data_IF_040426896242
#
_entry.id   IF_040426896242
#
_cell.length_a   1.000
_cell.length_b   1.000
_cell.length_c   1.000
_cell.angle_alpha   90.00
_cell.angle_beta   90.00
_cell.angle_gamma   90.00
#
_symmetry.space_group_name_H-M   'P 1'
#
loop_
_entity.id
_entity.type
_entity.pdbx_description
1 polymer ?
#
# COMPACT_ATOMS: atom_id res chain seq x y z
N UNK A 1 18.04 58.35 -1.14
CA UNK A 1 16.94 59.55 0.02
C UNK A 1 16.35 58.22 1.48
N UNK A 2 17.53 58.10 2.45
CA UNK A 2 17.11 57.67 3.33
C UNK A 2 16.16 57.42 4.48
N UNK A 3 15.06 57.02 4.44
CA UNK A 3 14.02 56.78 5.22
C UNK A 3 14.49 56.73 6.44
N UNK A 4 14.73 57.77 7.51
CA UNK A 4 14.74 57.52 8.82
C UNK A 4 13.79 57.16 9.76
N UNK A 5 13.90 55.89 9.90
CA UNK A 5 12.76 55.17 10.86
C UNK A 5 13.27 56.03 12.39
N UNK A 6 12.33 56.97 12.40
CA UNK A 6 12.04 57.73 13.72
C UNK A 6 12.24 56.23 14.81
N UNK A 7 13.13 56.48 15.55
CA UNK A 7 12.32 55.77 17.03
C UNK A 7 10.90 55.85 17.24
N UNK A 8 10.90 54.29 16.93
CA UNK A 8 9.19 53.55 17.57
C UNK A 8 9.76 53.89 19.04
N UNK A 9 8.62 55.11 20.31
CA UNK A 9 9.11 54.88 21.30
C UNK A 9 8.25 53.97 21.79
N UNK A 10 9.36 52.92 22.41
CA UNK A 10 9.39 51.64 23.41
C UNK A 10 8.27 51.79 24.08
N UNK A 11 8.35 52.93 24.60
CA UNK A 11 7.39 53.25 25.63
C UNK A 11 5.67 52.84 25.81
N UNK A 12 5.27 52.13 24.81
CA UNK A 12 4.20 51.73 24.32
C UNK A 12 3.45 50.35 24.56
N UNK A 13 5.13 49.67 25.03
CA UNK A 13 4.67 48.26 24.72
C UNK A 13 5.22 47.59 26.69
N UNK A 14 4.43 47.00 27.00
CA UNK A 14 4.31 45.97 28.09
C UNK A 14 4.87 44.80 27.55
N UNK A 15 5.80 43.83 28.66
CA UNK A 15 5.55 42.70 28.84
C UNK A 15 5.37 42.39 29.98
N UNK A 16 4.13 41.51 29.98
CA UNK A 16 3.76 40.76 31.60
C UNK A 16 3.69 39.46 30.66
N UNK A 17 4.32 38.72 31.78
CA UNK A 17 4.54 37.25 31.66
C UNK A 17 4.63 36.51 30.38
N UNK A 18 5.47 37.13 29.29
CA UNK A 18 5.63 36.85 28.21
C UNK A 18 5.23 37.13 26.97
N UNK A 19 3.94 37.54 27.62
CA UNK A 19 3.06 38.22 26.21
C UNK A 19 3.18 39.94 26.22
N UNK A 20 3.40 40.13 25.22
CA UNK A 20 3.62 41.51 24.26
C UNK A 20 1.86 42.04 24.85
N UNK A 21 1.53 43.04 25.53
CA UNK A 21 0.88 43.86 25.95
C UNK A 21 0.77 45.84 25.38
N UNK A 22 -0.15 46.34 24.62
CA UNK A 22 -0.20 47.58 24.04
C UNK A 22 -0.70 48.28 25.34
N UNK A 23 -0.12 49.35 25.75
CA UNK A 23 -0.52 50.20 27.31
C UNK A 23 -2.17 51.22 26.28
N UNK A 24 -2.65 51.57 27.02
CA UNK A 24 -3.99 52.38 27.00
C UNK A 24 -3.56 53.04 26.57
N UNK A 25 -3.90 53.59 24.86
CA UNK A 25 -3.01 54.96 24.68
C UNK A 25 -1.96 54.80 23.24
N UNK A 26 -1.91 53.18 22.94
CA UNK A 26 -1.32 53.19 21.68
C UNK A 26 -2.08 53.27 20.48
N UNK A 27 -1.54 54.40 19.79
CA UNK A 27 -2.25 54.69 18.25
C UNK A 27 -2.84 52.95 17.51
N UNK A 28 -4.15 53.30 17.26
CA UNK A 28 -5.17 52.22 16.73
C UNK A 28 -4.94 51.93 15.49
N UNK A 29 -5.11 51.31 14.78
CA UNK A 29 -5.02 50.59 13.32
C UNK A 29 -5.55 51.89 12.73
N UNK A 30 -5.05 52.22 11.34
CA UNK A 30 -6.14 53.79 10.49
C UNK A 30 -6.98 53.20 9.78
N UNK A 31 -7.98 53.92 9.44
CA UNK A 31 -9.07 53.12 8.67
C UNK A 31 -8.57 52.53 7.82
N UNK A 32 -7.59 53.03 7.09
CA UNK A 32 -6.98 52.68 6.02
C UNK A 32 -6.00 50.98 6.06
N UNK A 33 -5.66 50.55 7.18
CA UNK A 33 -4.92 49.67 7.75
C UNK A 33 -6.24 48.15 8.09
N UNK A 34 -6.90 49.03 9.05
CA UNK A 34 -8.15 48.13 9.16
C UNK A 34 -8.56 47.97 7.97
N UNK A 35 -9.23 48.72 7.14
CA UNK A 35 -9.59 48.19 5.40
C UNK A 35 -8.85 47.10 4.70
N UNK A 36 -7.24 47.24 5.25
CA UNK A 36 -6.62 46.04 4.01
C UNK A 36 -6.63 45.13 5.27
N UNK A 37 -6.66 44.64 6.76
CA UNK A 37 -6.90 43.77 6.99
C UNK A 37 -8.20 43.01 6.81
N UNK A 38 -9.70 44.05 6.88
CA UNK A 38 -10.74 43.21 6.35
C UNK A 38 -10.26 42.45 5.06
N UNK A 39 -9.66 43.25 3.79
CA UNK A 39 -9.83 42.86 3.03
C UNK A 39 -9.05 41.53 2.87
N UNK A 40 -8.00 41.53 3.55
CA UNK A 40 -7.08 39.99 4.04
C UNK A 40 -7.98 38.84 4.44
N UNK A 41 -9.10 39.26 5.33
CA UNK A 41 -9.92 38.34 5.55
C UNK A 41 -11.14 38.15 5.17
N UNK A 42 -12.01 38.94 4.10
CA UNK A 42 -12.97 39.03 3.11
C UNK A 42 -12.18 38.45 1.74
N UNK A 43 -11.54 38.72 1.55
CA UNK A 43 -10.72 38.17 0.14
C UNK A 43 -10.74 36.26 -0.16
N UNK A 44 -12.00 35.95 -0.37
CA UNK A 44 -12.49 35.20 -1.30
C UNK A 44 -11.90 33.63 -1.54
N UNK A 45 -12.12 32.90 -0.57
CA UNK A 45 -12.20 31.55 -0.89
C UNK A 45 -11.99 30.50 0.32
N UNK A 46 -13.15 30.57 1.26
CA UNK A 46 -13.57 29.58 1.52
C UNK A 46 -13.92 28.18 0.73
N UNK A 47 -13.42 28.25 -0.23
CA UNK A 47 -13.38 27.00 -1.01
C UNK A 47 -12.81 25.96 0.81
N UNK A 48 -13.75 25.33 1.65
CA UNK A 48 -13.42 24.29 2.22
C UNK A 48 -12.32 23.35 1.90
N UNK A 49 -11.07 24.13 2.66
CA UNK A 49 -9.49 23.21 2.70
C UNK A 49 -9.84 22.50 3.17
N UNK A 50 -10.23 21.22 2.62
CA UNK A 50 -10.52 19.75 2.76
C UNK A 50 -9.35 19.38 4.35
N UNK A 51 -9.69 18.93 5.75
CA UNK A 51 -8.65 19.11 6.81
C UNK A 51 -7.44 17.90 6.72
N UNK A 52 -6.82 18.07 6.68
CA UNK A 52 -5.79 16.67 6.99
C UNK A 52 -6.63 15.38 7.28
N UNK A 53 -7.56 15.43 7.97
CA UNK A 53 -8.46 14.36 8.39
C UNK A 53 -9.27 13.79 7.35
N UNK A 54 -9.80 14.87 6.94
CA UNK A 54 -10.51 14.47 5.15
C UNK A 54 -9.80 13.90 4.11
N UNK A 55 -8.64 14.38 4.13
CA UNK A 55 -7.79 13.85 3.05
C UNK A 55 -7.23 12.70 3.56
N UNK A 56 -7.16 12.23 5.05
CA UNK A 56 -6.86 11.39 5.60
C UNK A 56 -7.57 9.80 5.60
N UNK A 57 -9.08 10.48 5.55
CA UNK A 57 -10.06 9.54 4.91
C UNK A 57 -10.33 9.08 3.55
N UNK A 58 -10.35 10.09 3.21
CA UNK A 58 -10.33 9.77 1.38
C UNK A 58 -9.37 9.13 1.22
N UNK A 59 -8.08 8.95 1.11
CA UNK A 59 -6.86 7.86 0.68
C UNK A 59 -7.10 6.88 1.65
N UNK A 60 -7.68 6.74 2.56
CA UNK A 60 -8.12 5.45 2.97
C UNK A 60 -8.87 4.57 2.62
N UNK A 61 -10.47 5.60 2.26
CA UNK A 61 -11.19 4.73 1.38
C UNK A 61 -10.73 4.65 0.40
N UNK A 62 -9.88 5.65 -0.72
CA UNK A 62 -9.79 5.07 -1.84
C UNK A 62 -8.64 3.93 -2.04
N UNK A 63 -7.53 3.87 -0.82
CA UNK A 63 -6.92 2.55 -0.94
C UNK A 63 -7.68 1.29 -0.41
N UNK A 64 -8.65 1.66 0.05
CA UNK A 64 -9.28 0.65 0.94
C UNK A 64 -10.30 -0.35 -0.65
N UNK A 65 -11.26 0.75 -1.36
CA UNK A 65 -11.15 0.84 -2.78
C UNK A 65 -10.82 0.28 -3.49
N UNK A 66 -9.09 0.36 -4.01
CA UNK A 66 -8.07 -0.09 -4.65
C UNK A 66 -7.86 -1.77 -3.90
N UNK A 67 -7.97 -1.43 -2.72
CA UNK A 67 -7.59 -3.29 -2.13
C UNK A 67 -8.95 -4.39 -2.36
N UNK A 68 -9.57 -3.77 -2.29
CA UNK A 68 -11.00 -4.77 -2.37
C UNK A 68 -11.01 -4.90 -3.75
N UNK A 69 -10.11 -4.39 -4.59
CA UNK A 69 -10.40 -4.71 -6.00
C UNK A 69 -8.94 -5.75 -6.21
N UNK A 70 -8.51 -5.93 -5.47
CA UNK A 70 -6.68 -6.87 -5.02
C UNK A 70 -6.76 -7.21 -4.43
N UNK A 71 -7.75 -7.67 -3.17
CA UNK A 71 -7.83 -8.67 -1.95
C UNK A 71 -9.08 -9.03 -2.00
N UNK A 72 -9.90 -9.27 -3.15
CA UNK A 72 -11.23 -10.37 -3.18
C UNK A 72 -10.11 -11.12 -4.23
N UNK A 73 -9.63 -11.69 -4.64
CA UNK A 73 -9.51 -12.96 -5.10
C UNK A 73 -10.01 -14.52 -3.64
N UNK A 74 -11.43 -14.37 -3.80
CA UNK A 74 -11.90 -15.66 -3.21
C UNK A 74 -11.48 -16.90 -3.07
N UNK A 75 -11.57 -17.33 -2.07
CA UNK A 75 -10.87 -18.86 -2.31
C UNK A 75 -11.60 -19.57 -3.33
N UNK A 76 -11.37 -19.81 -4.49
CA UNK A 76 -12.45 -20.10 -5.45
C UNK A 76 -11.86 -21.35 -5.64
N UNK A 77 -11.72 -22.08 -4.43
CA UNK A 77 -12.37 -23.49 -4.76
C UNK A 77 -13.73 -24.09 -4.64
N UNK A 78 -14.57 -23.74 -4.79
CA UNK A 78 -15.98 -23.84 -5.24
C UNK A 78 -16.10 -23.87 -6.75
N UNK A 79 -15.56 -23.06 -7.58
CA UNK A 79 -15.77 -23.10 -8.56
C UNK A 79 -15.06 -23.89 -10.23
N UNK A 80 -13.82 -24.39 -9.24
CA UNK A 80 -12.71 -24.76 -10.60
C UNK A 80 -12.98 -26.30 -11.33
N UNK A 81 -13.74 -26.92 -12.48
CA UNK A 81 -13.76 -28.02 -12.95
C UNK A 81 -12.80 -29.00 -12.91
N UNK A 82 -13.64 -29.86 -12.37
CA UNK A 82 -13.07 -31.17 -11.93
C UNK A 82 -11.54 -31.89 -12.96
N UNK A 83 -10.21 -32.27 -12.50
CA UNK A 83 -9.84 -32.49 -13.41
C UNK A 83 -9.97 -34.10 -14.07
N UNK A 84 -9.45 -34.61 -14.79
CA UNK A 84 -9.48 -35.51 -15.82
C UNK A 84 -8.82 -36.34 -14.73
N UNK A 85 -9.64 -37.74 -14.66
CA UNK A 85 -8.57 -38.63 -13.64
C UNK A 85 -7.48 -39.48 -13.80
N UNK A 86 -7.14 -38.97 -15.02
CA UNK A 86 -5.77 -39.64 -15.14
C UNK A 86 -4.50 -38.72 -14.88
N UNK A 87 -4.78 -37.57 -15.17
CA UNK A 87 -4.30 -35.80 -14.49
C UNK A 87 -3.85 -36.26 -13.03
N UNK A 88 -5.07 -36.51 -12.09
CA UNK A 88 -5.21 -37.06 -10.51
C UNK A 88 -4.31 -38.30 -10.40
N UNK A 89 -4.29 -39.23 -11.19
CA UNK A 89 -3.55 -40.83 -10.91
C UNK A 89 -2.06 -40.13 -11.68
N UNK A 90 -1.61 -39.65 -12.40
CA UNK A 90 -0.22 -39.77 -12.74
C UNK A 90 0.60 -38.18 -11.76
N UNK A 91 -0.11 -37.28 -11.17
CA UNK A 91 0.13 -36.42 -10.32
C UNK A 91 0.46 -36.94 -8.44
N UNK A 92 -0.15 -37.62 -8.39
CA UNK A 92 -0.71 -38.35 -6.96
C UNK A 92 0.76 -39.12 -7.23
N UNK A 93 1.04 -40.50 -8.16
CA UNK A 93 2.17 -40.94 -8.18
C UNK A 93 3.61 -40.22 -8.44
N UNK A 94 3.07 -39.09 -9.21
CA UNK A 94 4.70 -38.13 -9.32
C UNK A 94 4.99 -37.54 -7.73
N UNK A 95 3.98 -37.64 -6.49
CA UNK A 95 3.85 -37.02 -5.22
C UNK A 95 4.17 -38.46 -4.60
N UNK A 96 4.15 -39.03 -4.72
CA UNK A 96 5.13 -40.60 -4.16
C UNK A 96 6.38 -40.89 -4.55
N UNK A 97 7.11 -40.06 -5.41
CA UNK A 97 8.31 -39.97 -6.23
C UNK A 97 8.78 -38.57 -5.02
N UNK A 98 8.27 -37.48 -5.10
CA UNK A 98 9.06 -36.63 -4.84
C UNK A 98 8.85 -36.63 -3.23
N UNK A 99 8.38 -37.76 -2.36
CA UNK A 99 8.05 -37.84 -0.58
C UNK A 99 9.78 -38.57 -0.65
N UNK A 100 10.47 -38.92 -1.32
CA UNK A 100 12.00 -39.91 -1.68
C UNK A 100 12.91 -39.49 -2.32
N UNK A 101 12.73 -38.42 -2.95
CA UNK A 101 13.58 -37.60 -3.76
C UNK A 101 14.49 -37.23 -3.29
N UNK A 102 15.92 -37.38 -3.80
CA UNK A 102 16.79 -37.19 -2.90
C UNK A 102 17.79 -36.46 -3.95
N UNK A 103 18.15 -36.63 -5.02
CA UNK A 103 18.85 -36.22 -6.23
C UNK A 103 18.67 -37.07 -7.83
N UNK A 104 18.64 -36.79 -8.88
CA UNK A 104 18.93 -36.63 -9.82
C UNK A 104 17.85 -35.63 -11.12
N UNK A 105 17.15 -36.37 -12.65
CA UNK A 105 16.14 -35.46 -12.88
C UNK A 105 14.81 -36.04 -12.41
N UNK A 106 14.36 -34.60 -12.56
CA UNK A 106 13.00 -34.57 -11.67
C UNK A 106 12.01 -35.66 -13.27
N UNK A 107 10.80 -35.91 -12.68
CA UNK A 107 9.85 -36.29 -14.16
C UNK A 107 9.45 -34.81 -14.76
N UNK A 108 9.20 -35.11 -16.17
CA UNK A 108 8.93 -34.30 -17.14
C UNK A 108 7.54 -33.65 -17.20
N UNK A 109 6.52 -34.88 -16.66
CA UNK A 109 5.44 -33.93 -16.13
C UNK A 109 5.40 -33.42 -15.06
N UNK A 110 6.46 -33.27 -14.24
CA UNK A 110 6.33 -32.20 -12.95
C UNK A 110 7.14 -31.25 -13.38
N UNK A 111 7.64 -31.04 -14.54
CA UNK A 111 8.43 -29.95 -15.09
C UNK A 111 7.24 -29.06 -15.39
N UNK A 112 6.62 -29.55 -16.61
CA UNK A 112 5.14 -28.78 -16.77
C UNK A 112 4.12 -28.13 -16.36
N UNK A 113 4.18 -28.28 -14.81
CA UNK A 113 3.65 -27.65 -14.19
C UNK A 113 2.94 -25.90 -13.83
N UNK A 114 4.47 -25.39 -13.89
CA UNK A 114 4.30 -24.22 -13.82
C UNK A 114 3.64 -23.44 -15.46
N UNK A 115 3.63 -24.29 -16.50
CA UNK A 115 2.44 -23.56 -17.35
C UNK A 115 1.42 -24.09 -17.67
N UNK A 116 0.83 -24.53 -16.56
CA UNK A 116 -0.72 -24.75 -16.91
C UNK A 116 -1.58 -24.29 -16.29
N UNK A 117 -2.39 -23.61 -16.77
CA UNK A 117 -3.44 -22.64 -15.86
C UNK A 117 -4.41 -22.86 -14.58
N UNK A 118 -4.40 -24.24 -14.63
CA UNK A 118 -4.84 -24.43 -13.32
C UNK A 118 -3.57 -25.34 -12.32
N UNK A 119 -2.35 -24.69 -12.81
CA UNK A 119 -0.63 -25.34 -11.79
C UNK A 119 -1.16 -25.78 -10.85
N UNK A 120 -2.06 -24.75 -9.91
CA UNK A 120 -1.88 -24.57 -8.35
C UNK A 120 -2.85 -26.07 -8.29
N UNK A 121 -4.09 -26.21 -8.86
CA UNK A 121 -4.69 -27.45 -8.50
C UNK A 121 -4.20 -28.67 -8.41
N UNK A 122 -3.43 -28.84 -9.89
CA UNK A 122 -2.07 -30.02 -10.37
C UNK A 122 -1.08 -29.89 -9.04
N UNK A 123 -0.40 -29.04 -8.67
CA UNK A 123 0.60 -28.90 -7.74
C UNK A 123 -0.16 -29.81 -6.27
N UNK A 124 -0.85 -29.42 -6.15
CA UNK A 124 -1.83 -29.77 -4.57
C UNK A 124 -1.54 -31.77 -4.44
N UNK A 125 -2.34 -31.86 -5.92
CA UNK A 125 -2.43 -33.61 -6.64
C UNK A 125 -0.97 -33.72 -5.44
N UNK A 126 0.24 -33.47 -5.61
CA UNK A 126 1.60 -33.77 -5.22
C UNK A 126 1.84 -34.04 -3.75
N UNK A 127 1.36 -33.59 -3.12
CA UNK A 127 1.24 -33.68 -1.89
C UNK A 127 2.57 -32.81 -1.33
N UNK A 128 2.57 -31.45 -1.44
CA UNK A 128 3.76 -30.86 -1.35
C UNK A 128 4.45 -30.65 0.17
N UNK A 129 3.32 -30.83 1.08
CA UNK A 129 3.54 -30.97 2.74
C UNK A 129 4.55 -32.42 3.14
N UNK A 130 4.33 -33.31 1.92
CA UNK A 130 5.19 -34.65 1.98
C UNK A 130 6.83 -34.86 1.11
N UNK A 131 7.01 -33.42 0.63
CA UNK A 131 8.35 -33.65 -0.22
C UNK A 131 9.39 -33.95 0.74
N UNK A 132 10.36 -34.29 0.15
CA UNK A 132 11.62 -34.09 0.89
C UNK A 132 12.35 -32.57 0.63
N UNK A 133 13.03 -31.70 1.25
CA UNK A 133 13.94 -30.72 1.30
C UNK A 133 14.16 -30.89 -0.16
N UNK A 134 14.78 -31.73 -0.50
CA UNK A 134 15.63 -31.62 -1.98
C UNK A 134 14.73 -31.31 -2.85
N UNK A 135 13.57 -32.52 -2.62
CA UNK A 135 12.42 -32.17 -3.68
C UNK A 135 11.88 -30.61 -3.96
N UNK A 136 11.79 -29.89 -2.65
CA UNK A 136 11.01 -28.77 -2.27
C UNK A 136 12.13 -27.37 -2.99
N UNK A 137 13.43 -27.54 -2.42
CA UNK A 137 14.63 -26.97 -3.69
C UNK A 137 14.60 -26.78 -4.35
N UNK A 138 14.58 -27.83 -5.85
CA UNK A 138 14.41 -28.47 -7.15
C UNK A 138 12.91 -28.05 -7.84
N UNK A 139 12.20 -27.99 -7.04
CA UNK A 139 10.55 -27.40 -7.56
C UNK A 139 10.42 -25.60 -7.14
N UNK A 140 11.09 -25.60 -5.89
CA UNK A 140 11.57 -23.94 -6.23
C UNK A 140 11.70 -23.32 -7.30
N UNK A 141 13.24 -23.64 -7.42
CA UNK A 141 13.85 -23.72 -8.91
C UNK A 141 12.98 -23.23 -9.93
N UNK A 142 12.39 -24.46 -10.29
CA UNK A 142 11.53 -24.68 -11.58
C UNK A 142 10.46 -23.46 -11.41
N UNK A 143 9.58 -23.62 -10.43
CA UNK A 143 8.81 -22.58 -10.41
C UNK A 143 9.02 -21.02 -10.30
N UNK A 144 10.03 -20.77 -9.51
CA UNK A 144 10.26 -19.43 -9.52
C UNK A 144 10.95 -18.80 -11.23
N UNK A 145 11.11 -19.74 -11.57
CA UNK A 145 12.28 -19.35 -13.21
C UNK A 145 10.76 -19.55 -13.98
N UNK A 146 9.85 -20.02 -14.28
CA UNK A 146 8.84 -20.37 -14.97
C UNK A 146 7.39 -19.45 -14.72
N UNK A 147 7.27 -18.93 -13.42
CA UNK A 147 6.28 -18.42 -13.23
C UNK A 147 6.58 -17.20 -13.66
N UNK A 148 4.99 -15.84 -13.48
CA UNK A 148 5.42 -14.19 -13.81
C UNK A 148 5.23 -14.03 -12.07
N UNK A 149 6.08 -13.04 -11.63
CA UNK A 149 6.22 -12.12 -10.32
C UNK A 149 4.74 -12.96 -9.46
N UNK A 150 3.64 -12.14 -10.25
CA UNK A 150 2.53 -12.22 -9.37
C UNK A 150 2.14 -13.73 -9.18
N UNK A 151 2.28 -15.08 -10.40
CA UNK A 151 1.89 -16.71 -10.01
C UNK A 151 3.30 -17.22 -8.89
N UNK A 152 4.33 -16.52 -9.23
CA UNK A 152 5.53 -16.82 -7.89
C UNK A 152 5.19 -16.73 -6.51
N UNK A 153 4.55 -15.26 -6.33
CA UNK A 153 4.14 -15.04 -4.90
C UNK A 153 3.00 -15.51 -4.31
N UNK A 154 2.12 -16.83 -4.86
CA UNK A 154 1.00 -17.49 -4.22
C UNK A 154 1.72 -18.69 -3.98
#
# INVERSE_FOLDING_TARGET
>A
EEIFIDDVDDDYIENDQGYVNLKDGALGLSAEDEAIVAAMNSGGGIEERKTLADIIMEKIAQKEGEADGDMEEEDDEEGLPPLPDKVVEVYTEIGKILSRYTSGKLPKAFKVIPSLSNWEQVLYLTRPDLWTPHAMYAATRIFASNLSPKLAQR
#
